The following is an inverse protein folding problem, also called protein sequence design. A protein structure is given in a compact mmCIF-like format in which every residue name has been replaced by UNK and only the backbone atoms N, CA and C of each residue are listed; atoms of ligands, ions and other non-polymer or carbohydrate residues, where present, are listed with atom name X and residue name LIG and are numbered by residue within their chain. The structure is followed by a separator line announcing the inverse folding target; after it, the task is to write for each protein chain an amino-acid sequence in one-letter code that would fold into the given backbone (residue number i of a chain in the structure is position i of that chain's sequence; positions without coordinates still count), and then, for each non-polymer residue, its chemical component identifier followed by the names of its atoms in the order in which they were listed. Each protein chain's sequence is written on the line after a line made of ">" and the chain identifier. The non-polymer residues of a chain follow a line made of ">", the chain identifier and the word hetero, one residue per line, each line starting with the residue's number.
data_IF_173224987160
#
_entry.id   IF_173224987160
#
_cell.length_a   1.000
_cell.length_b   1.000
_cell.length_c   1.000
_cell.angle_alpha   90.00
_cell.angle_beta   90.00
_cell.angle_gamma   90.00
#
_symmetry.space_group_name_H-M   'P 1'
#
loop_
_entity.id
_entity.type
_entity.pdbx_description
1 polymer ?
#
# COMPACT_ATOMS: atom_id res chain seq x y z
N UNK A 1 20.87 20.82 20.07
CA UNK A 1 21.46 20.80 18.86
C UNK A 1 20.52 19.43 18.08
N UNK A 2 19.62 19.66 17.60
CA UNK A 2 18.43 18.88 16.78
C UNK A 2 19.18 18.52 15.77
N UNK A 3 19.22 17.13 15.26
CA UNK A 3 19.60 16.54 14.19
C UNK A 3 18.36 17.00 13.23
N UNK A 4 18.49 17.37 12.46
CA UNK A 4 17.16 17.09 11.73
C UNK A 4 17.15 15.58 11.01
N UNK A 5 16.10 14.98 11.16
CA UNK A 5 15.67 13.68 10.80
C UNK A 5 15.36 14.09 9.07
N UNK A 6 16.28 13.49 8.26
CA UNK A 6 15.79 13.84 6.70
C UNK A 6 14.83 12.71 6.42
N UNK A 7 13.26 13.00 6.41
CA UNK A 7 12.31 12.03 5.93
C UNK A 7 12.89 11.30 4.54
N UNK A 8 12.62 10.17 5.43
CA UNK A 8 12.43 8.84 4.14
C UNK A 8 11.92 9.75 2.73
N UNK A 9 12.24 8.60 1.82
CA UNK A 9 11.92 8.63 0.62
C UNK A 9 10.30 8.34 0.57
N UNK A 10 9.75 7.34 1.26
CA UNK A 10 8.62 6.96 1.91
C UNK A 10 7.27 8.08 2.60
N UNK A 11 8.82 8.57 3.87
CA UNK A 11 8.06 9.44 4.72
C UNK A 11 7.86 10.89 3.39
N UNK A 12 8.41 11.35 3.04
CA UNK A 12 8.23 12.45 1.99
C UNK A 12 7.06 12.28 0.87
N UNK A 13 6.86 10.61 0.39
CA UNK A 13 5.84 10.58 -0.67
C UNK A 13 4.74 10.86 0.39
N UNK A 14 4.76 10.25 1.44
CA UNK A 14 3.33 9.89 1.78
C UNK A 14 3.21 11.56 2.49
N UNK A 15 3.97 12.49 2.78
CA UNK A 15 3.30 14.05 3.16
C UNK A 15 3.05 15.18 1.99
N UNK A 16 3.20 14.08 0.57
CA UNK A 16 2.82 14.88 -0.76
C UNK A 16 1.50 14.08 -0.94
N UNK A 17 1.00 12.75 -1.10
CA UNK A 17 0.10 12.24 -1.63
C UNK A 17 -0.96 12.06 -0.51
N UNK A 18 -1.14 12.46 0.66
CA UNK A 18 -1.81 12.09 1.49
C UNK A 18 -2.79 13.47 2.60
N UNK A 19 -2.40 14.57 1.87
CA UNK A 19 -2.93 15.79 2.15
C UNK A 19 -4.25 15.55 2.65
N UNK A 20 -5.52 14.91 1.88
CA UNK A 20 -6.55 14.30 1.99
C UNK A 20 -7.05 13.47 2.10
N UNK A 21 -6.20 12.07 2.69
CA UNK A 21 -6.56 10.69 3.22
C UNK A 21 -7.81 10.93 4.30
N UNK A 22 -8.44 11.49 4.88
CA UNK A 22 -9.20 11.34 5.39
C UNK A 22 -10.32 10.95 5.36
N UNK A 23 -11.17 10.23 5.77
CA UNK A 23 -12.48 9.70 5.12
C UNK A 23 -12.66 8.66 3.83
N UNK A 24 -11.31 8.79 3.22
CA UNK A 24 -10.96 8.39 1.83
C UNK A 24 -10.93 6.72 1.53
N UNK A 25 -11.67 5.97 0.46
CA UNK A 25 -11.53 4.61 0.01
C UNK A 25 -10.45 4.57 -0.65
N UNK A 26 -9.29 3.74 0.06
CA UNK A 26 -8.13 3.38 -0.99
C UNK A 26 -8.02 1.78 -1.56
N UNK A 27 -7.25 1.77 -2.60
CA UNK A 27 -6.66 0.95 -3.09
C UNK A 27 -5.15 0.55 -3.02
N UNK A 28 -4.91 -0.46 -2.66
CA UNK A 28 -3.31 -0.38 -2.69
C UNK A 28 -3.36 -1.81 -3.49
N UNK A 29 -2.41 -1.86 -4.82
CA UNK A 29 -2.80 -2.38 -5.49
C UNK A 29 -1.77 -3.72 -5.86
N UNK A 30 -1.02 -3.37 -4.78
CA UNK A 30 0.16 -4.06 -5.09
C UNK A 30 0.80 -3.79 -3.61
N UNK A 31 0.30 -4.71 -2.59
CA UNK A 31 0.12 -4.56 -1.45
C UNK A 31 1.24 -5.03 -0.74
N UNK A 32 1.90 -6.27 -0.86
CA UNK A 32 3.49 -6.10 -0.11
C UNK A 32 3.34 -6.99 1.18
N UNK A 33 3.64 -5.61 1.42
CA UNK A 33 3.85 -5.92 3.19
C UNK A 33 3.03 -5.12 3.80
N UNK A 34 2.13 -4.05 3.11
CA UNK A 34 0.88 -3.23 3.11
C UNK A 34 1.16 -2.21 3.90
N UNK A 35 2.66 -1.33 3.43
CA UNK A 35 2.78 -0.23 4.37
C UNK A 35 2.14 0.93 3.86
N UNK A 36 2.27 0.85 2.64
CA UNK A 36 1.21 1.82 2.34
C UNK A 36 -0.30 2.04 2.50
N UNK A 37 -1.32 0.81 2.58
CA UNK A 37 -2.49 0.87 2.91
C UNK A 37 -2.74 0.87 4.91
N UNK A 38 -1.70 0.46 5.22
CA UNK A 38 -1.87 0.82 6.58
C UNK A 38 -2.02 1.93 7.24
N UNK A 39 -0.82 2.28 6.71
CA UNK A 39 -0.49 3.79 7.12
C UNK A 39 -1.70 4.89 6.36
N UNK A 40 -2.50 4.73 4.92
CA UNK A 40 -3.57 5.31 4.67
C UNK A 40 -4.45 5.36 5.90
N UNK A 41 -4.87 3.73 6.59
CA UNK A 41 -6.13 3.45 7.68
C UNK A 41 -5.46 3.93 8.87
N UNK A 42 -4.20 4.10 9.39
CA UNK A 42 -3.66 4.73 10.58
C UNK A 42 -3.76 6.56 10.23
N UNK A 43 -4.16 7.20 9.45
CA UNK A 43 -4.38 8.46 8.80
C UNK A 43 -5.30 9.05 8.73
N UNK A 44 -6.40 7.70 9.22
CA UNK A 44 -8.01 8.15 8.64
C UNK A 44 -8.35 7.77 7.54
N UNK A 45 -8.29 6.70 6.62
CA UNK A 45 -8.75 6.27 5.81
C UNK A 45 -10.18 5.44 6.20
N UNK A 46 -10.97 6.01 5.89
CA UNK A 46 -12.99 5.05 5.72
C UNK A 46 -12.03 3.66 5.58
N UNK A 47 -11.78 2.99 4.44
CA UNK A 47 -11.21 2.11 4.26
C UNK A 47 -10.08 1.85 3.39
N UNK A 48 -9.19 0.47 3.50
CA UNK A 48 -8.24 -0.20 2.25
C UNK A 48 -8.33 -0.99 1.72
N UNK A 49 -8.61 -1.15 0.36
CA UNK A 49 -8.45 -2.79 -0.35
C UNK A 49 -6.83 -2.88 -0.82
N UNK A 50 -6.34 -3.84 0.02
CA UNK A 50 -4.90 -4.25 -0.43
C UNK A 50 -5.37 -5.89 -1.40
N UNK A 51 -4.47 -5.77 -2.44
CA UNK A 51 -4.30 -6.69 -3.83
C UNK A 51 -2.82 -7.38 -3.59
N UNK A 52 -2.93 -8.21 -3.00
CA UNK A 52 -1.22 -9.25 -3.17
C UNK A 52 -1.78 -10.54 -4.13
N UNK A 53 -0.21 -10.92 -4.54
CA UNK A 53 -1.07 -11.77 -5.71
C UNK A 53 0.11 -13.11 -5.14
N UNK A 54 0.58 -12.91 -3.91
CA UNK A 54 1.47 -13.72 -2.85
C UNK A 54 0.56 -14.26 -1.92
N UNK A 55 -0.24 -15.68 -1.98
CA UNK A 55 -1.15 -15.78 -0.31
C UNK A 55 -0.13 -15.96 0.81
N UNK A 56 1.07 -16.63 0.66
CA UNK A 56 1.36 -16.37 2.32
C UNK A 56 1.77 -14.90 2.73
N UNK A 57 2.51 -14.00 1.47
CA UNK A 57 2.31 -11.84 1.79
C UNK A 57 0.85 -11.79 2.37
N UNK A 58 -0.43 -12.61 1.34
CA UNK A 58 -1.43 -12.10 1.50
C UNK A 58 -2.18 -12.69 3.34
N UNK A 59 -1.66 -13.66 3.91
CA UNK A 59 -2.32 -13.89 5.06
C UNK A 59 -1.13 -13.02 5.85
N UNK A 60 -0.18 -13.12 5.56
CA UNK A 60 1.06 -11.20 6.64
C UNK A 60 0.25 -10.28 6.45
N UNK A 61 -0.36 -10.18 5.60
CA UNK A 61 -0.93 -9.19 5.82
C UNK A 61 -2.56 -8.74 6.67
N UNK A 62 -3.26 -10.39 6.34
CA UNK A 62 -4.39 -10.68 7.76
C UNK A 62 -4.16 -10.10 8.71
N UNK A 63 -2.92 -11.16 9.20
CA UNK A 63 -2.05 -11.26 10.63
C UNK A 63 -1.65 -9.72 11.08
N UNK A 64 -1.42 -9.03 10.34
CA UNK A 64 -0.70 -7.65 10.57
C UNK A 64 -1.83 -6.76 11.00
N UNK A 65 -3.16 -6.91 10.22
CA UNK A 65 -4.36 -6.15 10.32
C UNK A 65 -5.33 -6.82 11.78
N UNK A 66 -4.80 -7.83 11.94
CA UNK A 66 -5.23 -8.57 13.47
C UNK A 66 -4.63 -7.84 14.55
N UNK A 67 -3.26 -8.09 14.54
CA UNK A 67 -1.82 -7.56 15.18
C UNK A 67 -2.43 -5.94 15.42
N UNK A 68 -2.62 -4.94 14.56
CA UNK A 68 -2.74 -3.82 14.53
C UNK A 68 -4.33 -3.49 15.31
N UNK A 69 -5.32 -4.15 15.47
CA UNK A 69 -6.70 -4.59 15.74
C UNK A 69 -7.19 -3.10 15.51
N UNK A 70 -7.13 -3.48 13.68
CA UNK A 70 -7.60 -2.94 12.97
C UNK A 70 -9.79 -3.42 12.74
N UNK A 71 -10.35 -2.66 12.67
CA UNK A 71 -11.60 -3.20 12.45
C UNK A 71 -12.23 -3.91 11.19
N UNK A 72 -12.49 -4.80 10.89
CA UNK A 72 -12.85 -5.68 10.07
C UNK A 72 -13.39 -5.35 8.91
N UNK A 73 -14.03 -3.99 9.01
CA UNK A 73 -14.83 -3.13 8.19
C UNK A 73 -13.55 -2.11 7.49
N UNK A 74 -12.34 -1.89 8.62
CA UNK A 74 -11.80 -0.52 7.58
C UNK A 74 -10.94 -0.93 6.06
N UNK A 75 -10.98 -2.70 6.37
CA UNK A 75 -10.18 -3.43 4.91
C UNK A 75 -11.06 -4.53 4.28
N UNK A 76 -9.92 -4.63 3.40
CA UNK A 76 -10.24 -5.76 2.36
C UNK A 76 -8.75 -6.39 1.56
N UNK A 77 -8.80 -7.60 2.16
CA UNK A 77 -7.63 -8.28 1.57
C UNK A 77 -7.68 -9.24 0.29
N UNK A 78 -7.56 -8.68 -0.86
CA UNK A 78 -7.44 -9.96 -1.76
C UNK A 78 -6.45 -10.56 -1.98
N UNK A 79 -6.44 -11.60 -2.87
CA UNK A 79 -5.49 -12.68 -3.24
C UNK A 79 -5.40 -12.74 -4.54
N UNK A 80 -4.49 -12.06 -5.57
CA UNK A 80 -5.25 -12.04 -6.95
C UNK A 80 -3.91 -11.13 -7.58
N UNK A 81 -4.07 -10.72 -9.08
CA UNK A 81 -3.67 -9.60 -9.24
C UNK A 81 -4.79 -8.62 -9.39
N UNK A 82 -3.68 -7.10 -9.43
CA UNK A 82 -4.84 -6.31 -10.01
C UNK A 82 -5.71 -5.84 -11.04
N UNK A 83 -5.11 -6.42 -12.55
CA UNK A 83 -6.09 -6.84 -13.18
C UNK A 83 -7.07 -8.21 -13.36
N UNK A 84 -7.15 -8.95 -12.68
CA UNK A 84 -8.21 -9.86 -12.04
C UNK A 84 -8.89 -8.96 -11.04
N UNK A 85 -8.93 -8.70 -10.08
CA UNK A 85 -9.71 -7.97 -9.22
C UNK A 85 -10.49 -6.83 -9.92
N UNK A 86 -9.87 -5.75 -10.57
CA UNK A 86 -10.53 -4.85 -11.54
C UNK A 86 -11.14 -5.42 -12.51
N UNK A 87 -11.04 -6.26 -13.23
CA UNK A 87 -10.97 -6.51 -14.79
C UNK A 87 -12.45 -7.51 -14.43
N UNK A 88 -13.10 -7.86 -13.05
CA UNK A 88 -14.29 -8.58 -12.74
C UNK A 88 -15.45 -7.35 -12.73
N UNK A 89 -15.93 -7.99 -13.75
CA UNK A 89 -17.49 -6.59 -14.68
C UNK A 89 -18.61 -6.62 -13.09
N UNK A 90 -18.38 -7.03 -12.06
CA UNK A 90 -19.35 -6.28 -11.09
C UNK A 90 -19.06 -5.33 -10.65
N UNK A 91 -19.47 -4.17 -10.80
CA UNK A 91 -19.58 -2.76 -10.74
C UNK A 91 -19.02 -2.71 -8.88
N UNK A 92 -17.74 -2.48 -8.58
CA UNK A 92 -17.41 -1.96 -7.39
C UNK A 92 -18.71 -0.97 -6.79
N UNK A 93 -19.03 -1.08 -6.00
CA UNK A 93 -20.20 -0.43 -5.53
C UNK A 93 -20.20 0.76 -4.55
N UNK A 94 -18.94 1.27 -4.34
CA UNK A 94 -18.14 2.66 -4.17
C UNK A 94 -16.55 2.65 -4.82
N UNK A 95 -16.46 3.62 -5.66
CA UNK A 95 -15.40 3.80 -6.34
C UNK A 95 -14.11 4.07 -5.10
N UNK A 96 -13.29 3.73 -5.31
CA UNK A 96 -11.39 4.56 -5.14
C UNK A 96 -11.62 5.58 -4.79
N UNK A 97 -11.27 6.48 -4.09
CA UNK A 97 -10.88 8.32 -4.08
C UNK A 97 -9.09 7.93 -3.83
N UNK A 98 -8.20 6.95 -3.66
CA UNK A 98 -7.01 7.14 -3.71
C UNK A 98 -7.02 5.53 -4.58
N UNK A 99 -5.73 5.49 -5.21
CA UNK A 99 -5.38 4.59 -5.79
C UNK A 99 -3.24 4.45 -5.85
N UNK A 100 -2.84 3.65 -4.74
CA UNK A 100 -1.65 3.30 -4.81
C UNK A 100 -1.32 2.41 -5.77
N UNK A 101 -0.69 2.76 -7.07
CA UNK A 101 0.05 2.28 -7.92
C UNK A 101 1.67 2.13 -7.32
N UNK A 102 1.85 1.26 -7.31
CA UNK A 102 3.49 0.91 -7.14
C UNK A 102 3.74 0.15 -8.38
N UNK A 103 4.33 0.55 -9.73
CA UNK A 103 4.45 -0.37 -10.66
C UNK A 103 5.95 -1.34 -10.40
N UNK A 104 5.23 -2.76 -10.97
CA UNK A 104 5.53 -3.56 -10.25
C UNK A 104 7.65 -4.13 -11.36
N UNK A 105 8.72 -3.67 -9.96
CA UNK A 105 9.58 -4.59 -10.52
C UNK A 105 9.05 -5.88 -10.44
N UNK A 106 7.93 -6.64 -10.97
CA UNK A 106 7.32 -7.67 -10.69
C UNK A 106 8.71 -9.17 -11.40
N UNK A 107 9.72 -8.88 -11.33
CA UNK A 107 10.68 -9.54 -11.99
C UNK A 107 11.97 -9.28 -10.71
N UNK A 108 12.07 -10.32 -9.75
CA UNK A 108 13.10 -11.10 -9.15
C UNK A 108 13.66 -10.52 -8.42
N UNK A 109 13.65 -11.16 -6.47
CA UNK A 109 14.59 -10.86 -5.39
C UNK A 109 14.52 -9.67 -5.09
N UNK A 110 14.58 -9.59 -3.10
CA UNK A 110 15.32 -8.39 -2.77
C UNK A 110 16.56 -7.76 -3.10
N UNK A 111 17.22 -8.44 -4.19
CA UNK A 111 18.67 -7.54 -4.84
C UNK A 111 18.42 -6.68 -5.58
N UNK A 112 17.08 -7.13 -6.39
CA UNK A 112 16.79 -5.37 -7.28
C UNK A 112 16.19 -4.22 -6.73
N UNK A 113 15.96 -4.41 -5.89
CA UNK A 113 15.71 -3.41 -4.59
C UNK A 113 16.95 -2.53 -4.45
N UNK A 114 18.21 -2.95 -4.03
CA UNK A 114 19.07 -2.24 -3.65
C UNK A 114 19.77 -1.70 -4.78
N UNK A 115 19.70 -1.98 -6.16
CA UNK A 115 20.26 -1.86 -7.26
C UNK A 115 19.56 -0.60 -7.99
N UNK A 116 18.37 -0.76 -7.78
CA UNK A 116 17.58 0.70 -8.38
C UNK A 116 17.51 1.97 -7.18
N UNK A 117 17.58 2.22 -5.66
CA UNK A 117 18.28 2.87 -4.62
C UNK A 117 19.59 3.19 -4.78
N UNK A 118 20.14 2.94 -5.15
CA UNK A 118 21.83 3.31 -5.53
C UNK A 118 21.98 4.47 -6.80
N UNK A 119 20.58 4.19 -7.65
CA UNK A 119 20.67 4.90 -9.14
C UNK A 119 20.08 6.25 -8.67
N UNK A 120 19.09 6.12 -7.78
CA UNK A 120 18.61 7.78 -7.25
C UNK A 120 19.73 8.52 -6.32
N UNK A 121 20.79 7.65 -5.85
CA UNK A 121 21.34 8.48 -4.71
C UNK A 121 22.88 9.07 -5.79
N UNK A 122 22.80 8.93 -7.44
CA UNK A 122 23.75 9.83 -8.45
C UNK A 122 22.90 10.82 -8.82
N UNK A 123 22.40 12.13 -8.50
CA UNK A 123 23.41 13.09 -9.00
C UNK A 123 22.98 14.21 -7.90
#
# INVERSE_FOLDING_TARGET
>A
MACAQHPTACETLFNWLLADIHGARVLDSCAGSGVLGFEALSRGAAHTTFIEVNTAQSNMLRQSAEQLRLDTAAYTVITGTAEEVLSQHQPIEHPFDIVFIDPPLCSGSMAAYFEYADYQCID
#
